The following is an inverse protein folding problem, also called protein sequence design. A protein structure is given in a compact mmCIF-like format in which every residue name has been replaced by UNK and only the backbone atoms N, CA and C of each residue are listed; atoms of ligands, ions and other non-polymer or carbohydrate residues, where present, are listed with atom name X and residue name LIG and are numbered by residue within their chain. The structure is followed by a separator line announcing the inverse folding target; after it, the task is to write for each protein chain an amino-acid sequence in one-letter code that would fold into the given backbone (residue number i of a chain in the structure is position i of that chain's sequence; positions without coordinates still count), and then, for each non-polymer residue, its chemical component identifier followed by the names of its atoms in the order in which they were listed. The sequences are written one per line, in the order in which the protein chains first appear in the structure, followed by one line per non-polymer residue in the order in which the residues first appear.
data_IF_625653103086
#
_entry.id   IF_625653103086
#
_cell.length_a   1.000
_cell.length_b   1.000
_cell.length_c   1.000
_cell.angle_alpha   90.00
_cell.angle_beta   90.00
_cell.angle_gamma   90.00
#
_symmetry.space_group_name_H-M   'P 1'
#
loop_
_entity.id
_entity.type
_entity.pdbx_description
1 polymer ?
#
# COMPACT_ATOMS: atom_id res chain seq x y z
N UNK A 1 -17.55 -7.71 3.74
CA UNK A 1 -16.24 -7.89 2.94
C UNK A 1 -16.52 -8.00 1.57
N UNK A 2 -16.10 -7.71 0.60
CA UNK A 2 -16.28 -7.78 -0.68
C UNK A 2 -14.85 -7.48 -1.53
N UNK A 3 -14.86 -8.21 -2.60
CA UNK A 3 -13.88 -7.89 -3.94
C UNK A 3 -14.71 -7.92 -5.18
N UNK A 4 -14.11 -6.96 -5.98
CA UNK A 4 -14.84 -6.29 -6.95
C UNK A 4 -13.51 -6.36 -8.59
N UNK A 5 -14.08 -5.82 -9.73
CA UNK A 5 -13.13 -5.84 -10.53
C UNK A 5 -12.48 -6.90 -11.11
N UNK A 6 -12.45 -8.05 -10.88
CA UNK A 6 -11.52 -9.41 -10.67
C UNK A 6 -11.08 -9.16 -10.08
N UNK A 7 -11.28 -8.90 -8.78
CA UNK A 7 -10.35 -9.01 -7.12
C UNK A 7 -9.65 -7.75 -7.37
N UNK A 8 -9.34 -6.59 -8.24
CA UNK A 8 -8.22 -5.63 -8.02
C UNK A 8 -8.85 -4.71 -6.76
N UNK A 9 -10.24 -4.79 -6.31
CA UNK A 9 -10.87 -3.83 -5.47
C UNK A 9 -11.13 -4.66 -4.42
N UNK A 10 -10.36 -4.10 -3.67
CA UNK A 10 -11.14 -4.72 -1.77
C UNK A 10 -12.22 -3.90 -1.11
N UNK A 11 -13.17 -3.92 -0.79
CA UNK A 11 -13.82 -3.29 -0.08
C UNK A 11 -14.45 -4.32 1.62
N UNK A 12 -14.28 -3.11 2.46
CA UNK A 12 -15.12 -3.69 3.80
C UNK A 12 -15.52 -2.26 4.51
N UNK A 13 -16.81 -2.74 4.94
CA UNK A 13 -17.39 -2.23 5.58
C UNK A 13 -17.90 -2.77 6.79
N UNK A 14 -18.00 -2.17 8.01
CA UNK A 14 -18.44 -2.37 9.62
C UNK A 14 -18.35 -1.20 10.50
N UNK A 15 -19.86 -1.41 10.04
CA UNK A 15 -20.74 -0.06 11.66
C UNK A 15 -20.14 -0.53 12.59
N UNK A 16 -20.12 -1.37 13.34
CA UNK A 16 -20.07 -1.92 14.50
C UNK A 16 -18.87 -1.42 15.73
N UNK A 17 -17.43 -1.76 14.47
CA UNK A 17 -16.71 -1.69 14.83
C UNK A 17 -16.02 -0.21 14.39
N UNK A 18 -16.87 0.38 13.54
CA UNK A 18 -16.64 2.11 13.55
C UNK A 18 -17.19 2.53 14.84
N UNK A 19 -18.27 2.09 15.24
CA UNK A 19 -18.86 3.34 16.21
C UNK A 19 -18.50 2.82 17.44
N UNK A 20 -17.75 1.90 17.54
CA UNK A 20 -16.84 1.31 18.37
C UNK A 20 -15.50 1.83 19.03
N UNK A 21 -14.79 2.19 17.70
CA UNK A 21 -13.56 3.04 17.51
C UNK A 21 -13.94 4.54 17.28
N UNK A 22 -14.89 4.79 17.28
CA UNK A 22 -15.04 6.33 17.00
C UNK A 22 -14.39 6.52 15.24
N UNK A 23 -14.70 5.79 14.84
CA UNK A 23 -13.61 6.17 13.35
C UNK A 23 -14.65 5.87 11.72
N UNK A 24 -14.55 6.21 10.63
CA UNK A 24 -15.43 5.86 9.58
C UNK A 24 -15.21 4.49 9.10
N UNK A 25 -16.60 4.16 8.93
CA UNK A 25 -17.22 2.39 8.61
C UNK A 25 -17.12 1.89 7.60
N UNK A 26 -16.01 2.73 6.59
CA UNK A 26 -15.84 1.66 5.02
C UNK A 26 -14.21 1.94 4.64
N UNK A 27 -13.98 1.00 3.67
CA UNK A 27 -12.51 1.01 3.59
C UNK A 27 -12.87 0.32 2.18
N UNK A 28 -12.05 1.36 1.05
CA UNK A 28 -11.71 0.58 -0.23
C UNK A 28 -10.51 0.70 -0.57
N UNK A 29 -9.51 -0.83 -1.16
CA UNK A 29 -8.27 -0.20 -1.09
C UNK A 29 -8.15 -1.46 -2.82
N UNK A 30 -7.19 -0.23 -3.68
CA UNK A 30 -7.00 -1.26 -4.52
C UNK A 30 -5.55 -0.07 -5.29
N UNK A 31 -4.77 -0.89 -5.84
CA UNK A 31 -3.85 -0.10 -6.82
C UNK A 31 -4.26 0.40 -7.68
N UNK A 32 -4.13 2.13 -7.90
CA UNK A 32 -4.64 2.54 -9.35
C UNK A 32 -3.55 2.33 -10.53
N UNK A 33 -2.91 1.62 -10.57
CA UNK A 33 -1.86 0.98 -11.68
C UNK A 33 -2.58 -0.30 -12.79
N UNK A 34 -3.48 -0.71 -11.60
CA UNK A 34 -4.19 -2.04 -12.30
C UNK A 34 -5.14 -1.71 -12.35
N UNK A 35 -6.13 -0.83 -12.40
CA UNK A 35 -7.37 -0.39 -12.98
C UNK A 35 -7.16 0.46 -14.11
N UNK A 36 -7.88 -0.15 -15.03
CA UNK A 36 -8.28 1.03 -16.27
C UNK A 36 -8.68 2.14 -16.01
N UNK A 37 -9.25 2.84 -16.79
CA UNK A 37 -10.02 4.38 -16.68
C UNK A 37 -11.43 4.02 -16.58
N UNK A 38 -12.11 3.05 -17.50
CA UNK A 38 -13.52 2.54 -17.01
C UNK A 38 -13.41 1.76 -15.57
N UNK A 39 -12.55 1.16 -15.34
CA UNK A 39 -12.64 0.59 -13.97
C UNK A 39 -12.52 1.69 -12.87
N UNK A 40 -11.71 2.72 -13.42
CA UNK A 40 -11.53 3.89 -12.33
C UNK A 40 -12.66 4.53 -11.96
N UNK A 41 -13.47 5.02 -13.32
CA UNK A 41 -15.10 5.54 -13.35
C UNK A 41 -16.22 5.11 -12.49
N UNK A 42 -15.93 3.64 -12.74
CA UNK A 42 -17.24 2.47 -12.34
C UNK A 42 -16.76 2.39 -10.47
N UNK A 43 -15.97 2.70 -10.40
CA UNK A 43 -15.10 2.60 -8.72
C UNK A 43 -15.73 3.38 -8.37
N UNK A 44 -15.73 5.10 -9.07
CA UNK A 44 -15.81 6.08 -8.27
C UNK A 44 -17.50 5.86 -8.43
N UNK A 45 -18.13 6.39 -9.19
CA UNK A 45 -19.41 6.43 -9.51
C UNK A 45 -20.34 5.21 -8.77
N UNK A 46 -20.63 4.02 -8.77
CA UNK A 46 -20.66 3.26 -8.14
C UNK A 46 -20.55 2.89 -6.33
N UNK A 47 -18.98 3.42 -6.36
CA UNK A 47 -18.62 3.07 -4.56
C UNK A 47 -18.38 4.49 -3.57
N UNK A 48 -17.54 4.73 -4.82
CA UNK A 48 -17.02 6.07 -3.84
C UNK A 48 -17.92 7.48 -3.39
N UNK A 49 -18.80 7.77 -4.40
CA UNK A 49 -19.75 8.71 -4.62
C UNK A 49 -20.74 8.97 -3.50
N UNK A 50 -21.21 7.38 -3.07
CA UNK A 50 -21.91 6.93 -2.13
C UNK A 50 -21.40 6.71 -0.40
N UNK A 51 -19.64 7.18 -0.39
CA UNK A 51 -19.59 7.08 0.72
C UNK A 51 -19.33 8.75 1.40
N UNK A 52 -19.86 8.88 2.73
CA UNK A 52 -19.92 9.78 3.72
C UNK A 52 -18.76 10.27 4.29
N UNK A 53 -17.90 10.97 4.62
CA UNK A 53 -16.57 11.76 4.71
C UNK A 53 -15.23 11.11 4.83
N UNK A 54 -15.26 10.67 3.12
CA UNK A 54 -14.10 10.00 2.50
C UNK A 54 -12.83 10.71 2.44
N UNK A 55 -11.61 10.06 2.32
CA UNK A 55 -10.71 10.74 2.30
C UNK A 55 -9.54 9.23 2.27
N UNK A 56 -8.45 9.76 1.74
CA UNK A 56 -7.20 8.68 1.72
C UNK A 56 -6.68 8.72 2.84
N UNK A 57 -6.63 7.52 3.59
CA UNK A 57 -6.22 6.92 4.81
C UNK A 57 -4.71 6.07 4.43
N UNK A 58 -4.45 5.86 3.44
CA UNK A 58 -2.94 5.44 2.66
C UNK A 58 -2.71 6.05 1.33
N UNK A 59 -1.23 5.89 1.38
CA UNK A 59 -0.97 6.37 0.17
C UNK A 59 0.52 5.99 -0.03
N UNK A 60 0.48 5.38 -1.31
CA UNK A 60 2.24 4.38 -1.15
C UNK A 60 2.48 5.00 -2.42
N UNK A 61 3.85 5.84 -2.56
CA UNK A 61 4.15 6.52 -3.64
C UNK A 61 5.70 5.35 -4.13
N UNK A 62 5.64 5.49 -5.68
CA UNK A 62 6.20 3.74 -6.00
C UNK A 62 7.58 4.58 -7.19
N UNK A 63 8.71 4.40 -6.98
CA UNK A 63 9.52 5.30 -7.40
C UNK A 63 10.54 3.95 -8.17
N UNK A 64 10.59 3.56 -9.35
CA UNK A 64 11.14 2.30 -10.62
C UNK A 64 12.33 3.18 -11.02
N UNK A 65 13.82 2.39 -10.47
CA UNK A 65 15.27 2.35 -10.90
C UNK A 65 15.70 1.05 -11.45
N UNK A 66 16.63 2.22 -12.80
CA UNK A 66 17.55 0.98 -13.96
C UNK A 66 18.50 0.29 -12.48
N UNK A 67 19.01 1.41 -11.87
CA UNK A 67 20.45 1.31 -11.01
C UNK A 67 20.05 -0.01 -9.76
N UNK A 68 21.03 -1.08 -9.53
CA UNK A 68 21.37 -1.72 -8.47
C UNK A 68 21.17 -0.44 -6.90
N UNK A 69 19.90 -0.82 -6.25
CA UNK A 69 20.12 -0.09 -5.46
C UNK A 69 19.73 -1.24 -3.59
N UNK A 70 21.28 -1.87 -4.39
CA UNK A 70 21.37 -2.82 -3.16
C UNK A 70 22.14 -2.75 -2.02
N UNK A 71 22.67 -1.34 -2.22
CA UNK A 71 23.60 -1.00 -1.15
C UNK A 71 23.14 0.42 -0.67
N UNK A 72 21.77 0.78 -1.13
CA UNK A 72 21.22 2.45 -0.88
C UNK A 72 19.99 2.20 0.03
N UNK A 73 20.07 2.69 1.13
CA UNK A 73 19.53 3.23 2.79
C UNK A 73 18.59 4.26 2.53
N UNK A 74 17.33 4.00 3.46
CA UNK A 74 16.65 5.28 3.81
C UNK A 74 17.61 6.23 4.94
N UNK A 75 17.65 7.61 4.74
CA UNK A 75 17.96 8.21 6.02
C UNK A 75 16.13 9.05 6.69
N UNK A 76 16.65 8.95 7.69
CA UNK A 76 15.54 9.98 8.53
C UNK A 76 15.77 10.37 10.03
N UNK A 77 15.42 11.71 9.81
CA UNK A 77 15.94 12.67 11.10
C UNK A 77 15.78 11.97 12.38
N UNK A 78 15.26 11.18 12.38
CA UNK A 78 14.88 10.23 13.76
C UNK A 78 15.53 8.70 13.23
N UNK A 79 16.06 7.84 14.33
CA UNK A 79 16.12 5.93 14.31
C UNK A 79 15.21 5.86 13.95
N UNK A 80 15.23 4.69 13.28
CA UNK A 80 13.94 4.02 12.93
C UNK A 80 14.31 2.81 12.35
N UNK A 81 13.30 1.48 13.34
CA UNK A 81 14.06 0.43 13.19
C UNK A 81 13.83 -0.21 11.35
N UNK A 82 15.09 -0.91 11.48
CA UNK A 82 15.90 -1.64 10.08
C UNK A 82 15.56 -3.07 10.01
N UNK A 83 14.94 -3.63 9.00
CA UNK A 83 14.70 -5.15 8.85
C UNK A 83 15.44 -5.35 7.72
N UNK A 84 16.40 -6.40 7.19
CA UNK A 84 16.73 -6.52 5.81
C UNK A 84 16.53 -7.86 5.36
N UNK A 85 15.72 -8.73 4.53
CA UNK A 85 15.49 -9.84 4.21
C UNK A 85 16.99 -10.09 2.80
N UNK A 86 17.49 -11.17 3.08
CA UNK A 86 18.94 -11.19 2.32
C UNK A 86 18.10 -12.50 1.40
N UNK A 87 18.22 -12.87 0.35
CA UNK A 87 18.14 -14.07 -0.80
C UNK A 87 19.27 -15.14 -0.67
N UNK A 88 19.30 -16.34 -0.99
CA UNK A 88 19.84 -17.57 -0.80
C UNK A 88 21.64 -16.81 -1.18
N UNK A 89 21.36 -15.91 -1.97
CA UNK A 89 22.99 -15.42 -2.33
C UNK A 89 23.50 -14.95 -1.99
N UNK A 90 23.01 -14.39 -0.32
CA UNK A 90 23.39 -13.12 0.23
C UNK A 90 23.75 -12.04 0.31
N UNK A 91 22.64 -11.69 -1.18
CA UNK A 91 22.52 -10.64 -1.34
C UNK A 91 21.02 -9.98 -0.80
N UNK A 92 20.88 -8.62 -0.29
CA UNK A 92 19.85 -7.71 0.42
C UNK A 92 18.53 -7.79 -0.85
N UNK A 93 17.61 -8.32 -0.76
CA UNK A 93 16.48 -8.40 -1.85
C UNK A 93 15.53 -7.19 -0.99
N UNK A 94 15.34 -7.40 -0.19
CA UNK A 94 14.13 -6.38 0.09
C UNK A 94 14.66 -5.63 1.90
N UNK A 95 14.33 -4.42 1.74
CA UNK A 95 14.98 -3.75 3.17
C UNK A 95 12.93 -2.46 3.60
N UNK A 96 13.21 -2.80 4.78
CA UNK A 96 12.42 -1.80 5.50
C UNK A 96 12.93 -1.40 6.39
N UNK A 97 12.02 0.06 6.28
CA UNK A 97 12.78 1.49 7.32
C UNK A 97 11.30 2.12 7.85
N UNK A 98 11.35 1.89 9.29
CA UNK A 98 10.00 2.19 10.20
C UNK A 98 8.95 1.10 10.44
N UNK A 99 8.38 1.04 10.75
CA UNK A 99 7.14 -0.10 11.29
C UNK A 99 5.96 -0.06 10.10
N UNK A 100 5.13 -1.01 9.91
CA UNK A 100 4.03 -1.18 8.73
C UNK A 100 2.81 0.01 9.15
N UNK A 101 2.32 0.12 10.39
CA UNK A 101 1.97 0.71 10.95
C UNK A 101 1.99 2.15 11.34
N UNK A 102 3.33 2.51 11.29
CA UNK A 102 3.85 3.51 11.17
C UNK A 102 3.30 5.30 10.19
N UNK A 103 2.88 6.34 10.41
CA UNK A 103 2.79 6.92 9.01
C UNK A 103 3.59 7.02 7.87
N UNK A 104 4.76 6.74 8.03
CA UNK A 104 6.07 6.55 7.27
C UNK A 104 6.43 5.58 6.84
N UNK A 105 6.70 4.58 6.33
CA UNK A 105 7.10 3.39 6.18
C UNK A 105 7.67 3.26 4.53
N UNK A 106 8.93 3.46 4.37
CA UNK A 106 10.26 3.09 3.28
C UNK A 106 10.16 1.46 2.83
N UNK A 107 9.96 1.43 1.60
CA UNK A 107 10.69 0.18 1.11
C UNK A 107 11.79 0.28 -0.15
N UNK A 108 12.87 -0.29 0.40
CA UNK A 108 13.95 -0.54 -0.85
C UNK A 108 13.51 -2.18 -1.40
N UNK A 109 13.50 -2.38 -2.45
CA UNK A 109 14.07 -3.82 -2.81
C UNK A 109 13.62 -4.11 -4.38
N UNK A 110 14.52 -4.89 -4.38
CA UNK A 110 14.34 -5.65 -5.90
C UNK A 110 13.30 -6.05 -6.76
N UNK A 111 12.83 -4.45 -7.57
CA UNK A 111 11.54 -5.34 -7.77
C UNK A 111 11.24 -6.19 -9.16
N UNK A 112 12.73 -6.38 -10.10
CA UNK A 112 12.70 -7.61 -10.51
C UNK A 112 12.92 -8.84 -10.31
N UNK A 113 13.50 -9.14 -8.96
CA UNK A 113 13.61 -10.39 -8.73
C UNK A 113 12.19 -10.60 -7.90
N UNK A 114 11.30 -9.63 -7.55
CA UNK A 114 9.67 -9.89 -6.57
C UNK A 114 9.03 -10.51 -7.87
N UNK A 115 9.00 -9.87 -9.32
CA UNK A 115 8.32 -10.29 -10.49
C UNK A 115 8.38 -11.56 -10.81
N UNK A 116 9.56 -12.42 -10.48
CA UNK A 116 10.30 -13.80 -11.10
C UNK A 116 9.38 -14.98 -10.07
#
# INVERSE_FOLDING_TARGET
KAKALQEKVYIEYDKVKADTWDRRNMRVEFNPNKLTHEEMLWLKQNVIDYMEDDGFTRLDLAFDFEDDLSNYYAMTDKSVKKTIFYGRNGKPETKYFGVRDSDRFIRIYNKKQERR
#
